data_IF_464434635776
#
_entry.id   IF_464434635776
#
_cell.length_a   1.000
_cell.length_b   1.000
_cell.length_c   1.000
_cell.angle_alpha   90.00
_cell.angle_beta   90.00
_cell.angle_gamma   90.00
#
_symmetry.space_group_name_H-M   'P 1'
#
loop_
_entity.id
_entity.type
_entity.pdbx_description
1 polymer ?
#
# COMPACT_ATOMS: atom_id res chain seq x y z
N UNK A 1 17.24 -7.55 -21.09
CA UNK A 1 15.77 -8.38 -20.85
C UNK A 1 14.88 -8.39 -21.98
N UNK A 2 14.57 -9.21 -22.66
CA UNK A 2 13.27 -9.09 -23.76
C UNK A 2 12.13 -8.01 -23.45
N UNK A 3 11.32 -7.92 -24.03
CA UNK A 3 9.81 -6.92 -23.68
C UNK A 3 9.02 -8.28 -23.65
N UNK A 4 8.31 -7.53 -22.18
CA UNK A 4 7.04 -9.02 -21.95
C UNK A 4 6.17 -8.51 -22.80
N UNK A 5 5.64 -9.43 -23.55
CA UNK A 5 4.68 -9.32 -24.28
C UNK A 5 2.82 -9.72 -23.84
N UNK A 6 2.20 -8.75 -23.79
CA UNK A 6 0.30 -8.79 -23.66
C UNK A 6 -0.42 -8.95 -24.32
N UNK A 7 -1.60 -9.57 -23.82
CA UNK A 7 -2.66 -10.00 -24.64
C UNK A 7 -3.82 -8.94 -23.91
N UNK A 8 -4.48 -7.64 -24.33
CA UNK A 8 -5.25 -7.44 -23.35
C UNK A 8 -6.89 -7.88 -24.06
N UNK A 9 -7.81 -8.43 -23.57
CA UNK A 9 -8.85 -8.43 -23.37
C UNK A 9 -9.91 -8.01 -23.03
N UNK A 10 -10.94 -7.38 -23.34
CA UNK A 10 -11.82 -6.34 -23.52
C UNK A 10 -13.33 -6.70 -22.92
N UNK A 11 -14.40 -6.83 -21.74
CA UNK A 11 -15.58 -7.28 -21.96
C UNK A 11 -16.80 -5.54 -22.68
N UNK A 12 -17.02 -5.50 -23.57
CA UNK A 12 -17.76 -4.48 -23.82
C UNK A 12 -19.14 -4.24 -23.39
N UNK A 13 -19.64 -4.96 -22.55
CA UNK A 13 -20.53 -5.02 -21.74
C UNK A 13 -20.48 -4.76 -20.56
N UNK A 14 -19.43 -4.62 -19.79
CA UNK A 14 -18.86 -4.58 -18.29
C UNK A 14 -18.31 -3.63 -18.42
N UNK A 15 -17.38 -2.64 -18.96
CA UNK A 15 -16.84 -1.29 -19.37
C UNK A 15 -17.37 -0.21 -20.42
N UNK A 16 -16.74 0.59 -20.05
CA UNK A 16 -17.42 1.90 -20.81
C UNK A 16 -16.05 2.14 -21.86
N UNK A 17 -16.18 2.39 -23.31
CA UNK A 17 -15.62 2.76 -23.98
C UNK A 17 -14.21 4.30 -23.59
N UNK A 18 -15.00 5.03 -22.79
CA UNK A 18 -14.13 6.03 -22.10
C UNK A 18 -12.58 6.00 -21.72
N UNK A 19 -12.45 4.35 -20.91
CA UNK A 19 -11.77 3.90 -20.45
C UNK A 19 -10.42 3.90 -21.55
N UNK A 20 -10.96 3.08 -23.17
CA UNK A 20 -9.82 2.53 -23.60
C UNK A 20 -8.20 3.29 -23.49
N UNK A 21 -8.38 4.35 -23.82
CA UNK A 21 -7.25 5.02 -23.64
C UNK A 21 -6.26 4.75 -22.63
N UNK A 22 -6.80 5.31 -21.18
CA UNK A 22 -6.11 5.05 -19.98
C UNK A 22 -5.55 3.23 -19.67
N UNK A 23 -6.42 2.25 -19.95
CA UNK A 23 -5.97 1.40 -19.66
C UNK A 23 -5.04 0.94 -20.72
N UNK A 24 -5.12 1.35 -22.27
CA UNK A 24 -3.67 0.98 -23.34
C UNK A 24 -2.73 2.16 -22.33
N UNK A 25 -2.98 2.87 -21.68
CA UNK A 25 -1.45 3.63 -21.43
C UNK A 25 -1.27 3.35 -20.13
N UNK A 26 -2.02 2.38 -19.18
CA UNK A 26 -1.58 1.52 -17.94
C UNK A 26 -0.94 0.58 -18.18
N UNK A 27 -1.22 -0.49 -19.45
CA UNK A 27 -0.29 -1.30 -19.96
C UNK A 27 0.53 -0.56 -20.31
N UNK A 28 1.41 0.29 -20.47
CA UNK A 28 2.86 0.69 -21.01
C UNK A 28 3.69 -0.10 -19.93
N UNK A 29 3.19 -0.03 -18.24
CA UNK A 29 4.06 -0.10 -17.52
C UNK A 29 4.49 -1.61 -17.52
N UNK A 30 3.80 -2.44 -17.90
CA UNK A 30 4.21 -3.97 -17.98
C UNK A 30 4.44 -4.37 -18.89
N UNK A 31 4.52 -3.95 -19.95
CA UNK A 31 5.50 -4.42 -21.40
C UNK A 31 4.47 -4.21 -23.10
N UNK A 32 4.81 -4.43 -23.86
CA UNK A 32 4.11 -4.43 -24.93
C UNK A 32 3.03 -5.03 -25.31
N UNK A 33 1.92 -4.44 -25.77
CA UNK A 33 0.97 -4.93 -26.20
C UNK A 33 0.67 -5.62 -27.46
N UNK A 34 0.42 -6.95 -27.55
CA UNK A 34 0.63 -7.58 -29.29
C UNK A 34 -0.95 -7.99 -29.55
N UNK A 35 -1.48 -8.32 -28.67
CA UNK A 35 -3.09 -8.84 -29.16
C UNK A 35 -3.68 -7.79 -28.32
N UNK A 36 -4.97 -7.15 -29.02
CA UNK A 36 -5.79 -6.39 -28.51
C UNK A 36 -7.56 -7.25 -28.69
N UNK A 37 -8.20 -7.18 -28.18
CA UNK A 37 -9.67 -7.82 -28.67
C UNK A 37 -10.24 -7.43 -27.48
N UNK A 38 -11.76 -6.97 -28.55
CA UNK A 38 -13.09 -6.49 -27.58
C UNK A 38 -13.89 -7.43 -27.66
N UNK A 39 -14.91 -7.61 -26.87
CA UNK A 39 -15.92 -8.88 -27.23
C UNK A 39 -16.91 -8.49 -26.78
N UNK A 40 -18.12 -8.62 -27.60
CA UNK A 40 -19.35 -8.23 -27.58
C UNK A 40 -20.04 -8.36 -28.77
N UNK A 41 -21.40 -8.11 -28.36
CA UNK A 41 -22.30 -8.05 -29.49
C UNK A 41 -22.72 -6.71 -30.38
N UNK A 42 -21.76 -6.52 -31.29
CA UNK A 42 -21.77 -5.51 -32.15
C UNK A 42 -23.04 -4.99 -33.40
N UNK A 43 -23.91 -5.69 -33.12
CA UNK A 43 -25.53 -5.78 -33.87
C UNK A 43 -25.95 -4.68 -33.10
N UNK A 44 -26.28 -4.36 -31.93
CA UNK A 44 -26.58 -3.22 -30.87
C UNK A 44 -26.13 -1.70 -31.27
N UNK A 45 -27.15 -0.75 -30.92
CA UNK A 45 -27.29 0.24 -31.68
C UNK A 45 -25.85 1.26 -30.22
N UNK A 46 -25.49 0.51 -29.42
CA UNK A 46 -24.31 1.27 -28.17
C UNK A 46 -23.40 1.04 -29.03
N UNK A 47 -22.88 0.56 -29.96
CA UNK A 47 -21.65 0.49 -30.68
C UNK A 47 -20.95 1.54 -31.78
N UNK A 48 -21.95 2.16 -32.02
CA UNK A 48 -21.28 3.67 -32.56
C UNK A 48 -19.80 4.43 -31.53
N UNK A 49 -20.47 3.88 -30.41
CA UNK A 49 -19.48 4.75 -29.08
C UNK A 49 -17.82 3.84 -29.10
N UNK A 50 -18.01 2.68 -30.08
CA UNK A 50 -16.99 2.16 -29.47
C UNK A 50 -16.05 2.11 -30.92
N UNK A 51 -16.58 2.47 -32.10
CA UNK A 51 -16.31 2.68 -33.51
C UNK A 51 -15.09 3.37 -33.76
N UNK A 52 -14.80 4.96 -33.03
CA UNK A 52 -13.65 5.22 -33.38
C UNK A 52 -12.52 4.84 -32.37
N UNK A 53 -13.21 4.54 -31.06
CA UNK A 53 -11.92 4.00 -30.22
C UNK A 53 -10.92 2.55 -30.51
N UNK A 54 -11.82 2.02 -31.33
CA UNK A 54 -11.34 0.55 -31.60
C UNK A 54 -10.35 0.68 -33.07
N UNK A 55 -10.89 1.68 -33.96
CA UNK A 55 -10.17 2.25 -34.82
C UNK A 55 -9.02 2.88 -34.62
N UNK A 56 -8.95 3.84 -33.83
CA UNK A 56 -8.04 4.82 -33.65
C UNK A 56 -6.48 3.76 -32.48
N UNK A 57 -7.31 2.98 -32.04
CA UNK A 57 -6.29 2.13 -31.10
C UNK A 57 -5.55 0.88 -31.73
N UNK A 58 -6.29 0.63 -32.77
CA UNK A 58 -6.18 -0.93 -33.45
C UNK A 58 -6.56 -2.32 -32.83
N UNK A 59 -7.90 -1.75 -31.92
CA UNK A 59 -8.11 -3.07 -31.51
C UNK A 59 -9.21 -3.96 -32.25
N UNK A 60 -9.29 -4.85 -32.15
CA UNK A 60 -9.84 -5.71 -32.90
C UNK A 60 -11.19 -6.23 -32.54
N UNK A 61 -12.61 -6.08 -32.70
CA UNK A 61 -13.86 -6.17 -32.44
C UNK A 61 -14.09 -8.04 -32.98
N UNK A 62 -14.60 -8.33 -31.45
CA UNK A 62 -14.83 -10.09 -31.36
C UNK A 62 -16.30 -10.27 -31.28
N UNK A 63 -17.12 -10.52 -32.87
CA UNK A 63 -18.58 -10.41 -32.42
C UNK A 63 -18.93 -11.77 -32.02
N UNK A 64 -19.78 -11.73 -31.04
CA UNK A 64 -20.49 -12.40 -30.42
C UNK A 64 -21.64 -12.34 -30.37
N UNK A 65 -23.05 -13.23 -30.89
CA UNK A 65 -24.40 -12.96 -30.50
C UNK A 65 -24.87 -13.34 -29.51
N UNK A 66 -25.96 -12.76 -28.96
CA UNK A 66 -26.71 -13.46 -27.63
C UNK A 66 -27.77 -14.20 -27.98
N UNK A 67 -27.97 -15.32 -28.31
CA UNK A 67 -28.75 -16.01 -28.48
C UNK A 67 -30.25 -16.25 -27.59
N UNK A 68 -29.86 -15.84 -26.17
CA UNK A 68 -30.85 -15.56 -25.25
C UNK A 68 -30.15 -14.44 -24.59
N UNK A 69 -31.62 -13.49 -24.70
CA UNK A 69 -31.36 -12.39 -23.12
C UNK A 69 -30.85 -12.88 -21.77
N UNK A 70 -29.80 -12.19 -21.17
CA UNK A 70 -29.22 -12.40 -19.75
C UNK A 70 -28.44 -13.77 -19.86
N UNK A 71 -27.46 -14.35 -20.94
CA UNK A 71 -26.59 -15.46 -20.85
C UNK A 71 -24.91 -14.98 -21.36
N UNK A 72 -24.13 -15.44 -20.37
CA UNK A 72 -22.34 -15.14 -20.78
C UNK A 72 -22.02 -15.44 -21.93
N UNK A 73 -22.75 -15.02 -23.09
CA UNK A 73 -22.23 -15.71 -24.17
C UNK A 73 -21.37 -14.60 -24.75
N UNK A 74 -20.84 -13.45 -24.54
CA UNK A 74 -19.47 -13.22 -24.70
C UNK A 74 -18.50 -13.12 -24.21
N UNK A 75 -18.62 -13.79 -22.80
CA UNK A 75 -18.10 -14.19 -21.47
C UNK A 75 -17.19 -15.11 -22.06
N UNK A 76 -18.25 -15.99 -22.22
CA UNK A 76 -17.87 -17.75 -22.87
C UNK A 76 -16.08 -16.98 -24.16
N UNK A 77 -17.16 -16.47 -25.18
CA UNK A 77 -15.85 -16.21 -26.21
C UNK A 77 -14.67 -15.57 -26.13
N UNK A 78 -14.50 -14.75 -24.74
CA UNK A 78 -13.29 -14.09 -24.14
C UNK A 78 -12.54 -15.31 -23.37
N UNK A 79 -12.86 -16.15 -22.66
CA UNK A 79 -12.61 -17.16 -21.89
C UNK A 79 -12.08 -18.46 -22.88
N UNK A 80 -12.65 -18.79 -24.30
CA UNK A 80 -12.43 -19.57 -25.15
C UNK A 80 -11.35 -18.93 -25.78
N UNK A 81 -11.31 -17.84 -26.24
CA UNK A 81 -10.05 -16.71 -27.23
C UNK A 81 -8.80 -16.79 -26.01
N UNK A 82 -8.97 -16.91 -24.97
CA UNK A 82 -8.26 -16.26 -23.68
C UNK A 82 -6.87 -17.94 -23.48
N UNK A 83 -7.60 -18.89 -23.42
CA UNK A 83 -7.05 -20.32 -23.71
C UNK A 83 -6.58 -20.37 -25.10
N UNK A 84 -6.55 -19.89 -26.17
CA UNK A 84 -6.44 -20.18 -27.30
C UNK A 84 -4.82 -19.70 -27.42
N UNK A 85 -5.31 -18.50 -26.92
CA UNK A 85 -3.78 -17.21 -26.99
C UNK A 85 -2.72 -18.03 -26.44
N UNK A 86 -3.21 -18.50 -24.82
CA UNK A 86 -2.19 -19.15 -23.89
C UNK A 86 -1.79 -20.27 -24.37
N UNK A 87 -2.48 -20.98 -24.82
CA UNK A 87 -1.59 -22.31 -26.03
C UNK A 87 -0.75 -22.02 -27.26
N UNK A 88 -0.93 -20.69 -27.73
CA UNK A 88 -0.06 -20.73 -28.84
C UNK A 88 1.03 -20.60 -28.39
N UNK A 89 1.72 -19.87 -26.62
CA UNK A 89 2.90 -19.55 -26.19
C UNK A 89 3.72 -17.96 -26.44
N UNK A 90 2.50 -16.98 -27.02
CA UNK A 90 3.14 -15.82 -27.83
C UNK A 90 3.21 -14.69 -26.93
N UNK A 91 2.81 -14.69 -25.90
CA UNK A 91 2.20 -13.90 -24.70
C UNK A 91 3.18 -14.56 -23.10
N UNK A 92 3.76 -13.56 -22.15
CA UNK A 92 3.68 -13.37 -21.22
C UNK A 92 2.91 -12.98 -19.96
N UNK A 93 1.84 -13.10 -20.48
CA UNK A 93 0.82 -12.09 -20.03
C UNK A 93 -0.35 -12.08 -20.40
N UNK A 94 -1.39 -11.61 -19.65
CA UNK A 94 -3.00 -11.34 -20.08
C UNK A 94 -3.28 -9.69 -19.38
N UNK A 95 -4.01 -8.93 -19.80
CA UNK A 95 -4.88 -7.73 -19.19
C UNK A 95 -6.32 -7.85 -19.24
N UNK A 96 -7.32 -8.69 -18.13
CA UNK A 96 -8.73 -8.75 -18.51
C UNK A 96 -9.48 -7.68 -18.14
N UNK A 97 -10.00 -7.08 -18.95
CA UNK A 97 -10.34 -6.07 -18.62
C UNK A 97 -12.45 -6.31 -18.64
N UNK A 98 -12.41 -6.10 -17.34
CA UNK A 98 -13.97 -6.51 -16.80
C UNK A 98 -14.49 -5.93 -15.49
N UNK A 99 -15.48 -5.90 -14.66
CA UNK A 99 -16.17 -5.92 -13.52
C UNK A 99 -16.61 -6.94 -13.41
N UNK A 100 -17.07 -8.34 -13.95
CA UNK A 100 -17.58 -9.45 -13.96
C UNK A 100 -17.07 -9.94 -12.73
N UNK A 101 -17.48 -10.88 -12.31
CA UNK A 101 -17.16 -12.06 -10.94
C UNK A 101 -16.60 -12.84 -11.89
N UNK A 102 -16.97 -13.48 -12.74
CA UNK A 102 -17.10 -14.90 -13.30
C UNK A 102 -15.38 -15.20 -14.58
N UNK A 103 -15.29 -14.06 -14.71
CA UNK A 103 -13.12 -14.33 -15.03
C UNK A 103 -12.87 -14.56 -13.97
N UNK A 104 -13.05 -14.85 -12.57
CA UNK A 104 -11.89 -15.09 -11.37
C UNK A 104 -11.36 -16.71 -11.84
N UNK A 105 -11.87 -17.44 -12.59
CA UNK A 105 -11.42 -18.75 -12.30
C UNK A 105 -10.33 -18.45 -14.10
N UNK A 106 -10.70 -17.83 -14.83
CA UNK A 106 -10.11 -17.78 -15.72
C UNK A 106 -8.43 -17.03 -15.50
N UNK A 107 -8.63 -15.97 -14.80
CA UNK A 107 -7.48 -14.78 -13.90
C UNK A 107 -6.53 -16.36 -13.02
N UNK A 108 -7.09 -16.95 -12.07
CA UNK A 108 -6.73 -17.77 -11.78
C UNK A 108 -5.58 -19.03 -12.55
N UNK A 109 -6.72 -19.40 -13.36
CA UNK A 109 -6.00 -20.54 -14.53
C UNK A 109 -4.79 -19.82 -15.16
N UNK A 110 -4.69 -18.64 -15.83
CA UNK A 110 -3.62 -18.46 -16.42
C UNK A 110 -2.84 -18.35 -15.43
N UNK A 111 -2.62 -17.60 -14.30
CA UNK A 111 -1.41 -17.58 -13.36
C UNK A 111 -1.34 -18.90 -13.02
N UNK A 112 -1.83 -20.00 -12.89
CA UNK A 112 -1.21 -21.37 -12.62
C UNK A 112 -0.73 -21.86 -13.93
N UNK A 113 -0.81 -21.06 -14.68
CA UNK A 113 -0.16 -21.24 -16.31
C UNK A 113 1.10 -20.53 -16.40
N UNK A 114 1.58 -20.10 -15.25
CA UNK A 114 2.54 -19.24 -14.47
C UNK A 114 2.46 -17.68 -15.55
N UNK A 115 1.55 -17.48 -16.12
CA UNK A 115 1.29 -15.57 -16.62
C UNK A 115 1.21 -14.95 -15.90
N UNK A 116 1.73 -13.35 -15.84
CA UNK A 116 1.02 -12.48 -15.25
C UNK A 116 -0.31 -12.05 -15.51
N UNK A 117 -0.86 -11.61 -14.56
CA UNK A 117 -2.57 -11.12 -15.32
C UNK A 117 -2.82 -9.87 -14.28
N UNK A 118 -2.75 -9.05 -15.12
CA UNK A 118 -3.42 -7.74 -14.83
C UNK A 118 -4.85 -7.66 -15.38
N UNK A 119 -5.53 -7.95 -13.95
CA UNK A 119 -6.95 -7.38 -13.77
C UNK A 119 -7.11 -6.00 -13.81
N UNK A 120 -8.41 -5.28 -15.05
CA UNK A 120 -8.82 -3.76 -14.42
C UNK A 120 -10.15 -4.02 -14.66
N UNK A 121 -10.88 -2.87 -13.60
CA UNK A 121 -12.18 -3.41 -13.69
C UNK A 121 -12.78 -1.87 -13.13
N UNK A 122 -13.76 -1.47 -12.83
CA UNK A 122 -14.79 -0.33 -11.90
C UNK A 122 -14.23 -0.86 -10.22
N UNK A 123 -14.77 0.16 -9.64
CA UNK A 123 -14.61 0.33 -8.44
C UNK A 123 -15.86 -0.96 -7.50
N UNK A 124 -16.51 -0.92 -8.33
CA UNK A 124 -17.99 -2.43 -7.87
C UNK A 124 -17.45 -3.43 -7.92
N UNK A 125 -16.02 -3.81 -8.97
CA UNK A 125 -15.22 -5.32 -9.10
C UNK A 125 -15.07 -6.17 -8.10
N UNK A 126 -15.77 -7.18 -7.67
CA UNK A 126 -15.74 -8.07 -6.65
C UNK A 126 -14.31 -8.53 -5.80
N UNK A 127 -14.06 -8.47 -4.83
CA UNK A 127 -12.58 -8.84 -3.65
C UNK A 127 -12.32 -10.14 -4.89
N UNK A 128 -13.40 -10.81 -4.87
CA UNK A 128 -12.81 -12.16 -5.77
C UNK A 128 -12.09 -12.72 -6.96
N UNK A 129 -12.25 -11.91 -7.67
CA UNK A 129 -11.71 -11.37 -8.96
C UNK A 129 -10.31 -10.55 -8.92
N UNK A 130 -10.38 -9.62 -7.74
CA UNK A 130 -9.41 -8.92 -7.94
C UNK A 130 -8.15 -9.88 -7.29
N UNK A 131 -8.55 -10.07 -6.64
CA UNK A 131 -7.32 -11.74 -5.67
C UNK A 131 -7.03 -12.26 -6.66
N UNK A 132 -7.43 -12.54 -7.31
CA UNK A 132 -7.28 -13.80 -8.57
C UNK A 132 -6.50 -13.58 -9.09
N UNK A 133 -5.97 -11.98 -9.63
CA UNK A 133 -4.99 -11.22 -10.58
C UNK A 133 -3.97 -11.16 -10.21
N UNK A 134 -2.68 -11.36 -10.65
CA UNK A 134 -0.95 -11.02 -10.26
C UNK A 134 -1.16 -9.23 -9.93
N UNK A 135 -2.12 -8.22 -10.50
CA UNK A 135 -1.91 -6.72 -10.60
C UNK A 135 -3.47 -7.04 -10.40
N UNK A 136 -4.27 -5.66 -9.93
CA UNK A 136 -5.28 -4.90 -10.45
C UNK A 136 -5.43 -3.81 -10.21
N UNK A 137 -5.80 -3.00 -11.37
CA UNK A 137 -6.48 -1.65 -11.45
C UNK A 137 -7.41 -1.26 -11.30
N UNK A 138 -7.81 -0.41 -10.23
CA UNK A 138 -9.29 0.58 -10.37
C UNK A 138 -9.43 1.50 -11.73
N UNK A 139 -10.41 1.07 -12.80
CA UNK A 139 -10.05 2.14 -13.97
C UNK A 139 -10.81 3.85 -13.45
N UNK A 140 -11.25 4.17 -12.61
CA UNK A 140 -11.23 5.15 -12.03
C UNK A 140 -10.35 5.93 -11.82
N UNK A 141 -9.08 5.44 -11.01
CA UNK A 141 -7.86 5.99 -11.06
C UNK A 141 -7.24 6.34 -11.72
N UNK A 142 -7.43 5.82 -12.93
CA UNK A 142 -6.61 5.97 -14.44
C UNK A 142 -7.25 7.18 -15.09
N UNK A 143 -8.55 7.63 -14.81
CA UNK A 143 -9.04 8.75 -15.60
C UNK A 143 -8.54 9.95 -14.37
N UNK A 144 -8.61 9.96 -13.18
CA UNK A 144 -8.20 11.01 -12.20
C UNK A 144 -6.79 11.86 -12.86
N UNK A 145 -6.05 10.58 -13.12
CA UNK A 145 -4.19 10.93 -13.17
C UNK A 145 -4.43 11.68 -14.93
N UNK A 146 -4.94 11.16 -15.83
CA UNK A 146 -4.77 11.82 -16.87
C UNK A 146 -5.80 13.04 -17.54
N UNK A 147 -6.47 13.66 -15.97
CA UNK A 147 -6.84 14.64 -15.79
C UNK A 147 -5.61 15.85 -15.53
N UNK A 148 -5.25 15.28 -14.62
CA UNK A 148 -4.20 15.73 -13.48
C UNK A 148 -3.04 16.75 -14.45
N UNK A 149 -2.75 15.85 -15.41
CA UNK A 149 -1.63 15.96 -16.16
C UNK A 149 -1.77 17.00 -17.67
N UNK A 150 -3.50 17.06 -17.87
CA UNK A 150 -3.66 18.41 -18.57
C UNK A 150 -3.57 19.78 -18.31
N UNK A 151 -3.18 20.63 -18.94
CA UNK A 151 -2.83 22.04 -18.28
C UNK A 151 -3.66 22.51 -18.32
N UNK A 152 -4.36 22.67 -17.50
CA UNK A 152 -6.09 23.53 -17.26
C UNK A 152 -5.60 25.13 -16.83
N UNK A 153 -6.16 26.38 -17.12
CA UNK A 153 -5.90 27.39 -16.53
C UNK A 153 -5.55 27.65 -14.86
N UNK A 154 -4.54 27.71 -14.33
CA UNK A 154 -3.98 27.97 -12.78
C UNK A 154 -5.66 28.64 -12.30
N UNK A 155 -6.48 28.18 -11.47
CA UNK A 155 -6.49 29.10 -10.47
C UNK A 155 -5.94 28.72 -9.09
N UNK A 156 -5.52 29.40 -8.73
CA UNK A 156 -5.08 29.11 -7.58
C UNK A 156 -5.94 28.97 -5.91
N UNK A 157 -4.69 28.23 -5.34
CA UNK A 157 -5.02 28.08 -3.75
C UNK A 157 -5.60 26.83 -2.99
N UNK A 158 -4.87 26.28 -2.13
CA UNK A 158 -5.14 24.95 -1.33
C UNK A 158 -4.81 23.72 -1.95
N UNK A 159 -3.92 23.65 -1.67
CA UNK A 159 -3.44 21.88 -0.88
C UNK A 159 -4.79 21.41 -0.20
N UNK A 160 -5.88 20.96 -0.86
CA UNK A 160 -6.78 20.09 -0.12
C UNK A 160 -6.03 18.89 0.29
N UNK A 161 -5.93 18.92 1.45
CA UNK A 161 -5.94 17.59 2.01
C UNK A 161 -7.26 16.82 1.81
N UNK A 162 -6.32 15.48 1.00
CA UNK A 162 -7.48 14.07 0.65
C UNK A 162 -7.84 13.61 1.67
N UNK A 163 -9.21 13.99 2.04
CA UNK A 163 -9.60 13.12 3.25
C UNK A 163 -10.34 12.11 2.36
N UNK A 164 -9.99 10.82 3.14
CA UNK A 164 -10.64 9.45 2.54
C UNK A 164 -11.97 9.81 1.85
N UNK A 165 -11.77 9.43 0.23
CA UNK A 165 -13.12 9.40 -0.40
C UNK A 165 -13.86 8.51 0.40
N UNK A 166 -15.07 9.03 1.84
CA UNK A 166 -16.21 8.05 2.36
C UNK A 166 -16.85 6.89 1.13
N UNK A 167 -16.36 6.33 0.18
CA UNK A 167 -17.39 5.78 -0.81
C UNK A 167 -16.87 4.02 -0.44
N UNK A 168 -15.63 4.04 -0.21
CA UNK A 168 -14.57 2.61 -0.91
C UNK A 168 -14.59 1.29 -0.22
N UNK A 169 -15.83 0.96 -0.61
CA UNK A 169 -16.25 -0.66 -0.27
C UNK A 169 -15.29 -1.40 -0.95
N UNK A 170 -13.99 -1.94 -0.30
CA UNK A 170 -13.12 -3.00 -0.94
C UNK A 170 -12.27 -2.64 -0.51
N UNK A 171 -11.66 -1.46 -0.05
CA UNK A 171 -10.11 -1.32 0.40
C UNK A 171 -9.15 -2.08 1.50
N UNK A 172 -8.15 -2.58 1.26
CA UNK A 172 -7.60 -2.76 2.61
C UNK A 172 -7.40 -1.90 3.82
N UNK A 173 -8.17 -2.22 5.02
CA UNK A 173 -8.30 -0.67 6.60
C UNK A 173 -6.42 -0.62 6.55
N UNK A 174 -6.31 0.54 6.65
CA UNK A 174 -5.31 1.09 7.03
C UNK A 174 -4.26 0.27 8.26
N UNK A 175 -4.97 0.00 9.28
CA UNK A 175 -4.18 -0.51 10.31
C UNK A 175 -3.99 -1.71 9.95
N UNK A 176 -4.71 -2.54 9.00
CA UNK A 176 -4.23 -4.14 8.70
C UNK A 176 -2.83 -3.82 7.93
N UNK A 177 -2.86 -2.69 6.92
CA UNK A 177 -1.68 -2.22 6.30
C UNK A 177 -0.70 -2.28 7.15
N UNK A 178 -0.41 -0.92 7.96
CA UNK A 178 0.24 -0.37 9.01
C UNK A 178 0.87 -1.77 9.51
N UNK A 179 0.26 -3.16 10.33
CA UNK A 179 0.39 -4.20 10.55
C UNK A 179 1.46 -5.17 9.82
N UNK A 180 1.43 -4.83 8.63
CA UNK A 180 1.62 -5.73 7.55
C UNK A 180 3.27 -4.58 6.98
N UNK A 181 2.99 -3.55 6.68
CA UNK A 181 4.53 -2.53 6.90
C UNK A 181 5.58 -3.29 8.34
N UNK A 182 5.05 -2.80 9.24
CA UNK A 182 5.42 -3.36 10.54
C UNK A 182 6.03 -4.62 10.41
N UNK A 183 5.48 -5.87 9.91
CA UNK A 183 6.10 -7.46 9.61
C UNK A 183 7.09 -6.92 8.82
N UNK A 184 7.15 -6.34 7.70
CA UNK A 184 7.82 -6.49 6.81
C UNK A 184 9.19 -5.74 6.97
N UNK A 185 8.97 -4.55 7.45
CA UNK A 185 10.42 -3.78 8.40
C UNK A 185 11.17 -4.58 9.53
N UNK A 186 9.98 -4.86 10.05
CA UNK A 186 10.68 -6.27 11.51
C UNK A 186 11.27 -7.17 10.67
N UNK A 187 11.37 -8.12 9.64
CA UNK A 187 12.13 -8.87 9.21
C UNK A 187 12.79 -8.48 8.56
N UNK A 188 13.16 -7.35 8.10
CA UNK A 188 14.48 -6.87 7.48
C UNK A 188 15.28 -6.09 8.48
N UNK A 189 14.95 -5.93 9.48
CA UNK A 189 15.79 -5.23 10.44
C UNK A 189 16.04 -6.63 11.31
N UNK A 190 15.57 -7.61 11.55
CA UNK A 190 16.30 -8.99 11.89
C UNK A 190 16.92 -9.70 10.95
N UNK A 191 16.87 -8.82 9.94
CA UNK A 191 18.15 -9.31 9.61
C UNK A 191 19.56 -8.44 8.70
N UNK A 192 19.52 -7.35 9.97
CA UNK A 192 20.48 -6.02 9.29
C UNK A 192 20.50 -5.24 8.64
N UNK A 193 19.17 -5.31 7.80
CA UNK A 193 19.00 -4.82 6.46
C UNK A 193 17.99 -3.75 6.15
N UNK A 194 17.88 -2.37 5.63
CA UNK A 194 16.78 -1.32 5.49
C UNK A 194 16.17 -1.76 4.82
N UNK A 195 14.59 -1.75 5.02
CA UNK A 195 13.57 -1.82 4.19
C UNK A 195 13.64 -0.70 2.97
N UNK A 196 13.94 -1.37 1.82
CA UNK A 196 13.74 -0.09 0.46
C UNK A 196 12.48 0.26 -0.07
N UNK A 197 11.93 1.62 -0.03
CA UNK A 197 10.69 1.70 -0.52
C UNK A 197 10.17 0.78 -1.62
N UNK A 198 10.63 0.87 -2.19
CA UNK A 198 10.22 -0.10 -3.75
C UNK A 198 10.07 -1.50 -3.20
N UNK A 199 10.60 -2.25 -2.36
CA UNK A 199 10.83 -3.33 -1.85
C UNK A 199 9.57 -3.87 -1.45
N UNK A 200 9.19 -2.35 -0.04
CA UNK A 200 8.20 -2.58 0.52
C UNK A 200 7.07 -2.50 -0.77
N UNK A 201 7.12 -1.99 -1.68
CA UNK A 201 5.77 -1.60 -2.99
C UNK A 201 5.23 -3.01 -2.96
N UNK A 202 6.92 -3.67 -3.72
CA UNK A 202 6.10 -4.95 -4.30
C UNK A 202 5.59 -5.93 -3.15
N UNK A 203 6.39 -5.69 -2.12
CA UNK A 203 5.62 -7.26 -1.25
C UNK A 203 4.20 -6.82 -0.86
N UNK A 204 3.69 -5.55 -0.98
CA UNK A 204 2.23 -5.22 -0.53
C UNK A 204 1.71 -5.43 -1.89
N UNK A 205 1.81 -5.65 -3.14
CA UNK A 205 1.16 -5.85 -4.28
C UNK A 205 1.32 -7.34 -4.52
N UNK A 206 2.44 -8.44 -3.51
CA UNK A 206 2.52 -9.41 -3.90
C UNK A 206 1.19 -10.03 -2.77
N UNK A 207 1.60 -9.10 -1.84
CA UNK A 207 0.39 -10.19 -0.69
C UNK A 207 -0.99 -9.28 -1.09
N UNK A 208 -1.35 -8.33 -1.45
CA UNK A 208 -2.44 -7.86 -2.25
C UNK A 208 -2.48 -7.51 -3.36
N UNK A 209 -2.65 -7.94 -4.49
CA UNK A 209 -2.97 -7.79 -6.05
C UNK A 209 -4.06 -6.26 -6.61
N UNK A 210 -4.92 -5.86 -5.51
CA UNK A 210 -5.73 -4.82 -5.65
C UNK A 210 -4.74 -3.48 -5.00
N UNK A 211 -3.77 -3.71 -4.32
CA UNK A 211 -2.59 -2.66 -3.46
C UNK A 211 -2.22 -1.40 -4.41
N UNK A 212 -2.74 -0.37 -4.27
CA UNK A 212 -2.74 1.09 -5.53
C UNK A 212 -3.04 2.17 -4.32
N UNK A 213 -1.56 2.70 -3.93
CA UNK A 213 -1.95 3.98 -3.34
C UNK A 213 -2.59 4.63 -3.78
N UNK A 214 -2.76 5.28 -5.26
CA UNK A 214 -3.72 5.91 -5.84
C UNK A 214 -4.98 6.18 -5.68
N UNK A 215 -5.62 4.75 -4.90
CA UNK A 215 -6.69 4.25 -4.05
C UNK A 215 -7.05 5.17 -3.10
N UNK A 216 -6.11 5.26 -2.13
CA UNK A 216 -6.41 6.24 -1.18
C UNK A 216 -6.68 7.38 -1.03
N UNK A 217 -5.96 7.95 -2.37
CA UNK A 217 -5.57 9.60 -2.76
C UNK A 217 -4.57 9.89 -2.56
N UNK A 218 -3.54 8.56 -2.97
CA UNK A 218 -1.78 8.93 -2.42
C UNK A 218 -1.50 9.09 -4.38
N UNK A 219 -0.38 10.25 -4.55
CA UNK A 219 0.19 9.74 -5.71
C UNK A 219 1.44 8.44 -5.88
N UNK A 220 2.26 8.59 -4.25
CA UNK A 220 2.98 7.75 -4.63
C UNK A 220 2.76 7.02 -3.18
N UNK A 221 3.93 5.72 -3.06
CA UNK A 221 4.00 5.12 -1.62
C UNK A 221 4.38 5.56 -0.54
N UNK A 222 5.26 6.94 -1.40
CA UNK A 222 6.25 7.81 0.00
C UNK A 222 5.53 8.50 0.48
N UNK A 223 4.77 9.66 -0.19
CA UNK A 223 3.29 10.08 0.25
C UNK A 223 2.41 9.55 1.22
N UNK A 224 2.06 8.28 0.59
CA UNK A 224 1.00 7.23 1.51
C UNK A 224 1.58 7.06 2.64
N UNK A 225 3.13 6.94 3.15
CA UNK A 225 3.57 6.00 3.75
C UNK A 225 4.43 7.90 5.06
N UNK A 226 4.17 8.99 4.07
CA UNK A 226 4.48 10.25 4.93
C UNK A 226 3.41 10.72 5.89
N UNK A 227 2.13 10.07 5.51
CA UNK A 227 0.70 10.17 6.42
C UNK A 227 0.33 9.62 7.42
N UNK A 228 1.48 8.06 7.82
CA UNK A 228 1.50 7.34 8.37
C UNK A 228 2.30 7.38 9.61
N UNK A 229 1.94 8.16 10.97
CA UNK A 229 2.52 8.20 12.50
C UNK A 229 3.62 7.19 12.68
N UNK A 230 3.21 5.74 11.82
CA UNK A 230 4.08 4.66 12.72
C UNK A 230 5.51 4.84 11.83
N UNK A 231 5.53 5.30 10.69
CA UNK A 231 6.79 5.23 9.40
C UNK A 231 7.52 6.42 9.56
N UNK A 232 8.65 6.38 9.20
CA UNK A 232 9.69 7.11 8.70
C UNK A 232 10.22 6.95 7.72
N UNK A 233 10.78 8.14 6.86
CA UNK A 233 10.86 8.00 5.32
C UNK A 233 12.61 8.70 5.69
N UNK A 234 13.30 7.52 5.39
CA UNK A 234 14.86 8.16 5.16
C UNK A 234 15.66 8.68 3.69
N UNK A 235 15.73 9.15 3.15
CA UNK A 235 16.04 9.79 1.66
C UNK A 235 17.63 9.91 1.97
N UNK A 236 18.18 9.22 1.11
CA UNK A 236 19.72 9.38 0.91
C UNK A 236 19.66 9.96 -0.69
N UNK A 237 20.77 10.10 -1.22
CA UNK A 237 21.04 10.44 -2.95
C UNK A 237 20.64 9.53 -3.63
N UNK A 238 20.42 8.35 -3.34
CA UNK A 238 19.84 7.56 -4.83
C UNK A 238 18.62 6.16 -3.71
N UNK A 239 18.61 6.44 -2.76
CA UNK A 239 17.29 5.70 -1.96
C UNK A 239 16.75 6.10 -0.93
N UNK A 240 15.34 5.42 -0.86
CA UNK A 240 14.30 5.82 -0.07
C UNK A 240 14.59 4.60 0.65
N UNK A 241 14.27 4.98 2.41
CA UNK A 241 14.33 3.40 2.67
C UNK A 241 12.98 4.11 4.21
N UNK A 242 12.41 3.05 4.40
CA UNK A 242 11.28 3.19 5.89
C UNK A 242 11.73 2.38 7.25
N UNK A 243 11.55 3.17 7.85
CA UNK A 243 11.87 2.76 9.09
C UNK A 243 10.75 2.81 10.00
N UNK A 244 10.43 2.30 11.01
CA UNK A 244 9.57 2.60 12.39
C UNK A 244 10.15 3.81 13.05
N UNK A 245 8.66 4.81 12.96
CA UNK A 245 9.26 5.44 13.52
C UNK A 245 9.87 5.12 15.22
N UNK A 246 10.86 5.76 15.31
CA UNK A 246 11.16 5.74 17.01
C UNK A 246 10.72 6.72 17.70
N UNK A 247 9.12 6.47 18.46
CA UNK A 247 8.75 6.87 19.33
C UNK A 247 9.28 7.27 20.74
N UNK A 248 10.23 6.51 20.84
CA UNK A 248 10.92 6.65 21.91
C UNK A 248 11.94 8.04 22.09
N UNK A 249 11.67 8.56 23.45
CA UNK A 249 12.41 9.56 23.93
C UNK A 249 13.37 9.49 24.06
N UNK A 250 14.60 10.40 24.02
CA UNK A 250 16.14 10.26 23.94
C UNK A 250 16.18 10.08 25.24
N UNK A 251 17.34 9.01 25.53
CA UNK A 251 17.42 8.55 26.66
C UNK A 251 17.87 9.75 27.46
N UNK A 252 18.79 10.82 26.69
CA UNK A 252 18.89 12.17 27.72
C UNK A 252 18.75 13.15 28.28
N UNK A 253 16.97 13.40 27.23
CA UNK A 253 15.90 13.89 27.97
C UNK A 253 15.46 13.08 28.89
N UNK A 254 15.06 11.78 29.08
CA UNK A 254 14.73 10.92 30.28
C UNK A 254 15.69 11.50 31.55
N UNK A 255 16.64 11.14 31.20
CA UNK A 255 17.81 11.46 32.22
C UNK A 255 18.29 12.73 32.76
N UNK A 256 17.91 13.47 31.99
CA UNK A 256 18.02 14.94 32.55
C UNK A 256 16.67 15.49 33.54
N UNK A 257 15.68 14.72 32.64
CA UNK A 257 14.64 14.46 33.60
C UNK A 257 14.35 13.82 34.89
N UNK A 258 14.78 13.23 34.80
CA UNK A 258 14.75 12.15 36.63
C UNK A 258 15.62 12.64 37.52
N UNK A 259 16.67 13.60 36.56
CA UNK A 259 18.14 13.79 37.23
C UNK A 259 17.22 15.11 37.88
N UNK A 260 16.63 16.17 37.25
CA UNK A 260 15.73 17.38 37.93
C UNK A 260 14.74 16.71 38.73
N UNK A 261 13.94 16.01 38.84
CA UNK A 261 12.93 15.80 39.48
C UNK A 261 13.50 15.16 40.93
N UNK A 262 14.53 14.25 40.95
CA UNK A 262 15.39 13.93 41.98
C UNK A 262 15.82 15.07 42.65
N UNK A 263 16.50 16.46 41.99
CA UNK A 263 17.16 17.30 42.53
C UNK A 263 15.49 18.29 43.24
N UNK A 264 14.78 18.85 42.61
CA UNK A 264 13.76 19.39 43.27
C UNK A 264 13.01 18.51 44.40
N UNK A 265 13.11 16.95 44.52
CA UNK A 265 12.78 16.34 45.62
C UNK A 265 13.95 16.61 47.17
N UNK A 266 15.11 17.16 47.00
CA UNK A 266 15.65 17.15 47.82
C UNK A 266 16.70 16.66 48.73
N UNK A 267 17.34 16.00 49.84
CA UNK A 267 18.67 15.20 50.08
C UNK A 267 17.93 13.98 50.99
N UNK A 268 16.39 13.98 50.98
CA UNK A 268 16.23 12.74 51.52
C UNK A 268 16.14 11.48 50.05
N UNK A 269 16.03 11.80 49.12
CA UNK A 269 16.03 10.87 47.90
C UNK A 269 14.97 10.50 47.64
N UNK A 270 14.55 10.38 46.10
CA UNK A 270 13.10 9.74 45.88
C UNK A 270 12.92 8.74 45.47
N UNK A 271 11.52 8.17 46.24
CA UNK A 271 11.31 6.60 45.72
C UNK A 271 11.53 6.26 44.27
N UNK A 272 11.88 5.33 43.71
CA UNK A 272 12.14 4.57 42.33
C UNK A 272 10.53 4.68 42.44
N UNK A 273 9.81 3.98 42.63
CA UNK A 273 8.51 3.91 42.22
C UNK A 273 7.59 5.52 42.20
N UNK A 274 8.00 6.31 42.77
CA UNK A 274 7.44 7.52 42.21
C UNK A 274 7.85 8.39 41.43
N UNK A 275 9.32 8.13 41.31
CA UNK A 275 10.51 8.67 40.13
C UNK A 275 9.79 8.27 38.79
N UNK A 276 9.85 6.75 38.48
CA UNK A 276 8.86 6.31 37.71
C UNK A 276 7.50 6.35 37.33
N UNK A 277 6.63 7.16 38.14
CA UNK A 277 5.26 7.24 38.01
C UNK A 277 5.68 8.90 37.42
N UNK A 278 6.20 9.91 37.90
CA UNK A 278 6.35 11.29 37.50
C UNK A 278 7.28 10.92 36.19
N UNK A 279 7.91 10.37 35.83
CA UNK A 279 8.87 10.23 34.23
C UNK A 279 7.47 9.75 33.50
N UNK A 280 6.60 8.83 33.69
CA UNK A 280 5.22 8.23 32.76
C UNK A 280 4.13 9.63 32.48
N UNK A 281 3.96 10.15 33.65
CA UNK A 281 3.06 11.48 33.50
C UNK A 281 3.96 12.69 32.65
N UNK A 282 4.50 12.84 32.48
CA UNK A 282 6.19 13.84 31.59
C UNK A 282 6.10 13.49 30.89
N UNK A 283 6.16 12.11 30.27
CA UNK A 283 6.52 11.47 28.80
C UNK A 283 5.60 10.36 28.46
N UNK A 284 4.24 10.33 27.94
CA UNK A 284 3.49 9.53 27.27
C UNK A 284 4.42 8.21 26.76
N UNK A 285 4.27 7.10 26.83
CA UNK A 285 4.18 6.10 26.61
C UNK A 285 6.21 6.09 27.03
N UNK A 286 6.67 6.15 27.95
CA UNK A 286 7.76 5.99 28.67
C UNK A 286 7.63 4.44 29.04
N UNK A 287 8.43 3.36 28.33
CA UNK A 287 9.00 2.61 29.08
C UNK A 287 10.57 2.00 29.64
N UNK A 288 10.95 1.41 30.34
CA UNK A 288 12.33 0.85 30.62
C UNK A 288 13.00 0.23 29.53
N UNK A 289 12.28 -0.60 29.65
CA UNK A 289 12.07 -1.90 28.61
C UNK A 289 12.55 -1.22 27.14
N UNK A 290 12.40 -0.40 26.58
CA UNK A 290 12.63 -0.17 25.48
C UNK A 290 13.36 0.91 25.28
N UNK A 291 14.14 1.06 26.52
CA UNK A 291 15.93 1.51 26.60
C UNK A 291 16.72 0.46 27.22
N UNK A 292 16.34 -1.13 27.33
CA UNK A 292 17.02 -1.88 27.28
C UNK A 292 17.36 -2.46 28.58
N UNK A 293 16.35 -2.01 29.42
CA UNK A 293 16.55 -2.23 31.07
C UNK A 293 15.68 -2.63 31.77
N UNK A 294 15.89 -3.93 32.68
CA UNK A 294 14.35 -4.59 33.17
C UNK A 294 13.78 -4.39 33.77
N UNK A 295 14.49 -3.21 34.87
CA UNK A 295 13.42 -2.00 35.58
C UNK A 295 13.85 -1.30 35.72
N UNK A 296 12.86 -0.20 36.49
CA UNK A 296 13.25 1.04 37.10
C UNK A 296 14.20 1.19 37.49
N UNK A 297 15.02 0.72 38.22
CA UNK A 297 15.89 0.73 39.36
C UNK A 297 17.22 0.85 38.78
N UNK A 298 17.47 -0.36 37.19
CA UNK A 298 18.60 -0.58 36.73
C UNK A 298 18.78 0.32 35.33
N UNK A 299 17.51 1.18 35.18
CA UNK A 299 17.53 2.57 34.46
C UNK A 299 18.05 3.30 35.25
N UNK A 300 17.34 3.92 36.64
CA UNK A 300 18.09 5.25 37.44
C UNK A 300 19.87 5.00 37.44
N UNK A 301 19.80 3.41 37.83
CA UNK A 301 21.27 3.29 38.21
C UNK A 301 22.51 3.46 36.70
N UNK A 302 21.63 3.75 35.45
CA UNK A 302 22.40 4.03 34.10
C UNK A 302 22.46 5.84 33.97
N UNK A 303 22.05 6.30 35.14
CA UNK A 303 22.29 8.03 34.75
C UNK A 303 23.29 8.47 35.61
N UNK A 304 24.13 9.10 34.96
CA UNK A 304 25.41 9.67 35.30
C UNK A 304 24.76 10.39 36.56
N UNK A 305 25.14 10.90 37.23
CA UNK A 305 24.91 11.72 38.77
C UNK A 305 23.52 11.13 39.42
N UNK A 306 23.05 9.93 39.31
CA UNK A 306 22.11 9.65 40.32
C UNK A 306 22.98 7.60 40.38
N UNK A 307 22.50 7.63 42.06
CA UNK A 307 22.56 6.54 42.85
C UNK A 307 21.40 5.85 43.31
N UNK A 308 21.36 4.80 43.47
CA UNK A 308 19.91 4.22 43.85
C UNK A 308 20.72 3.48 45.44
N UNK A 309 19.99 3.66 46.66
CA UNK A 309 19.89 3.22 48.06
C UNK A 309 18.48 2.91 48.74
N UNK A 310 18.69 2.97 49.93
CA UNK A 310 17.43 2.38 50.87
C UNK A 310 18.03 3.42 51.61
N UNK A 311 15.71 4.00 51.89
CA UNK A 311 15.61 4.85 52.96
C UNK A 311 15.58 4.01 54.37
N UNK A 312 15.62 4.80 55.16
CA UNK A 312 14.92 4.51 56.98
C UNK A 312 13.91 3.35 56.23
N UNK A 313 12.94 3.31 55.59
CA UNK A 313 11.71 2.89 55.76
C UNK A 313 12.15 1.54 54.78
N UNK A 314 13.19 0.89 54.45
CA UNK A 314 13.81 -0.20 53.51
C UNK A 314 12.72 0.00 51.90
N UNK A 315 12.99 1.09 51.80
CA UNK A 315 12.07 1.53 50.43
C UNK A 315 13.49 2.12 49.47
N UNK A 316 13.69 1.26 48.23
CA UNK A 316 14.65 2.25 47.41
C UNK A 316 14.26 3.26 46.76
N UNK A 317 15.62 4.12 46.62
CA UNK A 317 14.88 5.53 46.51
C UNK A 317 16.45 5.80 45.66
N UNK A 318 16.24 7.03 44.47
CA UNK A 318 17.18 7.92 43.69
C UNK A 318 17.70 8.54 44.27
N UNK A 319 18.65 9.22 44.88
CA UNK A 319 19.29 10.42 45.39
C UNK A 319 20.70 10.62 44.54
N UNK A 320 21.00 12.16 44.46
CA UNK A 320 21.86 12.92 43.90
C UNK A 320 23.57 12.33 44.42
N UNK A 321 24.17 11.54 43.26
CA UNK A 321 25.90 11.03 43.50
C UNK A 321 26.41 12.25 44.42
N UNK A 322 27.16 11.54 45.54
CA UNK A 322 28.58 12.50 45.73
C UNK A 322 29.27 13.20 44.78
N UNK A 323 29.25 12.70 43.36
CA UNK A 323 30.35 12.86 42.93
C UNK A 323 30.38 13.62 41.69
N UNK A 324 29.21 14.91 42.01
CA UNK A 324 28.85 15.82 40.82
C UNK A 324 28.52 17.24 41.10
#
# INVERSE_FOLDING_TARGET
>A
MEEKRFAVLIDSENISAKYISSILGEMTKYGAVTIKRIYGDWTKAQTAKWKKELLENSIMPIQQFQNTVGKNATDSALIIDAMDILYTGNVNGFCIVSSDSDFTRLAGRLRESGMEVIGMGEEKTPRAFRAACSVFTTLEVLIEQGEEERPAPRKGGSTKQAAPKSGMGGLIHQRVLEGDITAIIQENDDKDRPTGLGELGSRLVKKYSDFDVRNYGYSSLSKFLEEMSAFELIKTNSAVTVRLRDNRIPKAELDAAALELVRQNGKGGMRIETLGRRLSEQFEHFYVKDYGYATMTRFVESIEGLSVGENQSGNRVARLSEDG
#
